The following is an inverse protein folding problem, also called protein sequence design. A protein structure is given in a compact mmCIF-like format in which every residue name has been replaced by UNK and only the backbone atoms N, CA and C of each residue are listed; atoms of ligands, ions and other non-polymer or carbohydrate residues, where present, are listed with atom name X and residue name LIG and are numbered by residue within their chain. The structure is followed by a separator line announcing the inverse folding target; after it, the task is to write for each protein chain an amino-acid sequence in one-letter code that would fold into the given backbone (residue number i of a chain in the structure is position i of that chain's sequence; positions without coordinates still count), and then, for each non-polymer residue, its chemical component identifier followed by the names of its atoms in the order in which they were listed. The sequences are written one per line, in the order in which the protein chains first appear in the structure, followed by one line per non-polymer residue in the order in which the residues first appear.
data_IF_146539238888
#
_entry.id   IF_146539238888
#
_cell.length_a   1.000
_cell.length_b   1.000
_cell.length_c   1.000
_cell.angle_alpha   90.00
_cell.angle_beta   90.00
_cell.angle_gamma   90.00
#
_symmetry.space_group_name_H-M   'P 1'
#
loop_
_entity.id
_entity.type
_entity.pdbx_description
1 polymer ?
#
# COMPACT_ATOMS: atom_id res chain seq x y z
N UNK A 1 -40.97 -26.36 -67.73
CA UNK A 1 -40.05 -24.85 -67.64
C UNK A 1 -39.72 -24.93 -66.44
N UNK A 2 -38.45 -24.74 -66.34
CA UNK A 2 -37.05 -24.69 -65.05
C UNK A 2 -36.61 -23.45 -64.35
N UNK A 3 -37.57 -22.92 -63.74
CA UNK A 3 -37.00 -21.87 -63.23
C UNK A 3 -35.71 -22.20 -62.66
N UNK A 4 -34.31 -21.70 -62.87
CA UNK A 4 -33.17 -21.69 -61.88
C UNK A 4 -33.81 -20.03 -61.89
N UNK A 5 -33.46 -19.56 -60.26
CA UNK A 5 -32.40 -18.52 -60.00
C UNK A 5 -31.80 -18.90 -57.99
N UNK A 6 -30.93 -18.16 -58.02
CA UNK A 6 -30.47 -17.36 -57.09
C UNK A 6 -30.23 -18.04 -55.49
N UNK A 7 -29.41 -18.31 -54.82
CA UNK A 7 -28.80 -18.41 -53.58
C UNK A 7 -28.18 -16.92 -53.13
N UNK A 8 -28.80 -16.82 -51.54
CA UNK A 8 -28.15 -15.64 -51.04
C UNK A 8 -26.81 -16.04 -50.74
N UNK A 9 -25.73 -15.08 -50.06
CA UNK A 9 -24.25 -14.97 -49.86
C UNK A 9 -24.67 -15.66 -48.19
N UNK A 10 -23.91 -16.52 -48.01
CA UNK A 10 -22.86 -15.79 -46.55
C UNK A 10 -22.09 -14.50 -45.88
N UNK A 11 -23.15 -14.36 -45.75
CA UNK A 11 -22.59 -12.45 -44.85
C UNK A 11 -22.35 -12.99 -43.87
N UNK A 12 -20.81 -13.66 -43.39
CA UNK A 12 -20.27 -13.83 -42.29
C UNK A 12 -19.95 -12.72 -41.91
N UNK A 13 -20.95 -12.11 -40.63
CA UNK A 13 -20.86 -10.82 -39.56
C UNK A 13 -19.47 -10.84 -39.13
N UNK A 14 -18.51 -10.19 -39.77
CA UNK A 14 -17.08 -9.52 -38.98
C UNK A 14 -17.60 -9.09 -37.78
N UNK A 15 -17.77 -9.39 -36.76
CA UNK A 15 -18.15 -8.91 -35.68
C UNK A 15 -16.86 -8.21 -34.86
N UNK A 16 -16.89 -6.99 -35.17
CA UNK A 16 -15.76 -6.17 -34.84
C UNK A 16 -15.63 -6.63 -32.65
N UNK A 17 -15.75 -7.34 -32.28
CA UNK A 17 -15.41 -7.32 -30.69
C UNK A 17 -14.40 -6.34 -30.35
N UNK A 18 -14.87 -5.19 -30.09
CA UNK A 18 -14.28 -3.99 -29.52
C UNK A 18 -14.54 -4.49 -27.89
N UNK A 19 -12.51 -5.74 -27.81
CA UNK A 19 -12.14 -5.96 -26.63
C UNK A 19 -11.81 -4.30 -25.93
N UNK A 20 -12.77 -3.93 -25.16
CA UNK A 20 -12.21 -3.42 -24.17
C UNK A 20 -11.24 -3.51 -23.52
N UNK A 21 -10.03 -3.16 -23.70
CA UNK A 21 -9.24 -3.03 -22.14
C UNK A 21 -9.56 -2.16 -21.35
N UNK A 22 -10.54 -2.75 -20.19
CA UNK A 22 -10.33 -1.83 -19.15
C UNK A 22 -9.32 -2.00 -18.67
N UNK A 23 -8.75 -0.57 -18.76
CA UNK A 23 -7.54 -0.23 -17.70
C UNK A 23 -7.89 -0.06 -16.26
N UNK A 24 -7.85 -1.19 -16.12
CA UNK A 24 -8.21 -1.07 -14.21
C UNK A 24 -7.23 -0.10 -13.46
N UNK A 25 -7.26 0.80 -13.47
CA UNK A 25 -6.92 2.36 -12.67
C UNK A 25 -7.05 0.57 -10.91
N UNK A 26 -5.79 0.75 -10.58
CA UNK A 26 -5.74 -0.11 -9.75
C UNK A 26 -6.12 0.89 -8.62
N UNK A 27 -6.70 1.03 -7.71
CA UNK A 27 -7.40 1.73 -6.57
C UNK A 27 -6.40 1.10 -5.30
N UNK A 28 -5.96 1.70 -4.85
CA UNK A 28 -5.17 1.91 -3.51
C UNK A 28 -6.18 3.06 -2.36
N UNK A 29 -6.10 1.72 -1.06
CA UNK A 29 -6.67 1.80 -0.05
C UNK A 29 -5.42 2.71 1.15
N UNK A 30 -5.71 3.03 1.77
CA UNK A 30 -5.18 3.30 3.21
C UNK A 30 -5.83 2.49 4.28
N UNK A 31 -5.08 1.86 5.41
CA UNK A 31 -5.76 0.76 6.36
C UNK A 31 -6.97 0.73 6.86
N UNK A 32 -7.68 1.91 7.20
CA UNK A 32 -9.21 2.40 7.33
C UNK A 32 -10.02 2.03 6.17
N UNK A 33 -9.69 1.77 4.97
CA UNK A 33 -10.46 1.79 3.59
C UNK A 33 -10.63 2.75 3.15
N UNK A 34 -10.15 4.05 3.59
CA UNK A 34 -9.93 5.19 2.36
C UNK A 34 -9.52 4.94 1.09
N UNK A 35 -9.77 5.42 -0.15
CA UNK A 35 -9.15 5.49 -1.37
C UNK A 35 -8.19 6.88 -1.01
N UNK A 36 -6.90 6.22 -1.27
CA UNK A 36 -5.71 7.16 -0.99
C UNK A 36 -5.52 8.27 -2.70
N UNK A 37 -5.69 7.67 -3.59
CA UNK A 37 -6.19 8.70 -4.75
C UNK A 37 -7.04 10.16 -4.46
N UNK A 38 -8.31 9.78 -3.20
CA UNK A 38 -9.01 10.83 -2.42
C UNK A 38 -8.09 11.87 -2.13
N UNK A 39 -6.95 11.22 -1.33
CA UNK A 39 -6.47 12.08 -0.26
C UNK A 39 -5.34 12.63 -0.95
N UNK A 40 -4.68 12.58 -2.33
CA UNK A 40 -4.08 13.64 -2.70
C UNK A 40 -4.50 13.69 -4.29
N UNK A 41 -5.59 14.23 -5.09
CA UNK A 41 -5.94 14.41 -6.26
C UNK A 41 -4.82 14.78 -7.46
N UNK A 42 -3.72 14.74 -6.82
CA UNK A 42 -2.83 15.32 -8.21
C UNK A 42 -1.74 14.45 -8.08
N UNK A 43 -1.89 13.62 -6.66
CA UNK A 43 -0.86 12.25 -6.48
C UNK A 43 -1.15 10.79 -7.25
N UNK A 44 -0.89 10.25 -8.16
CA UNK A 44 -1.16 8.65 -8.80
C UNK A 44 -0.72 7.99 -7.82
N UNK A 45 -2.13 6.98 -7.32
CA UNK A 45 -0.94 6.04 -6.58
C UNK A 45 -0.54 4.87 -7.24
N UNK A 46 0.67 3.92 -7.17
CA UNK A 46 0.76 2.70 -8.28
C UNK A 46 1.29 1.65 -7.54
N UNK A 47 0.60 0.79 -7.69
CA UNK A 47 0.96 -0.76 -7.38
C UNK A 47 2.18 -0.80 -7.23
N UNK A 48 2.73 -1.77 -6.13
CA UNK A 48 4.52 -1.84 -6.28
C UNK A 48 4.23 -3.41 -7.14
N UNK A 49 3.17 -4.46 -6.97
CA UNK A 49 3.37 -5.36 -7.78
C UNK A 49 1.76 -5.72 -8.60
N UNK A 50 1.59 -5.73 -9.61
CA UNK A 50 0.19 -6.22 -10.72
C UNK A 50 0.67 -7.02 -11.57
N UNK A 51 -0.79 -8.36 -11.73
CA UNK A 51 -1.82 -8.15 -11.27
C UNK A 51 -1.54 -8.62 -9.90
N UNK A 52 -2.61 -8.43 -8.54
CA UNK A 52 -2.62 -8.93 -7.74
C UNK A 52 -2.75 -7.69 -6.54
N UNK A 53 -2.37 -8.39 -4.87
CA UNK A 53 -2.81 -7.59 -3.90
C UNK A 53 -1.48 -6.94 -3.92
N UNK A 54 -0.96 -5.90 -3.01
CA UNK A 54 -0.09 -5.74 -3.47
C UNK A 54 0.14 -3.86 -2.78
N UNK A 55 1.39 -3.51 -1.82
CA UNK A 55 1.59 -1.87 -1.50
C UNK A 55 1.72 -0.93 -2.66
N UNK A 56 0.65 0.21 -2.57
CA UNK A 56 1.02 1.08 -3.55
C UNK A 56 1.80 2.55 -2.92
N UNK A 57 2.64 2.81 -3.61
CA UNK A 57 3.67 4.20 -3.65
C UNK A 57 2.60 5.52 -3.97
N UNK A 58 2.90 6.48 -3.41
CA UNK A 58 2.17 7.81 -3.82
C UNK A 58 3.25 8.77 -4.98
N UNK A 59 3.99 8.15 -5.82
CA UNK A 59 4.25 8.74 -6.93
C UNK A 59 5.03 7.53 -7.78
N UNK A 60 5.05 8.22 -9.35
CA UNK A 60 5.81 7.14 -10.08
C UNK A 60 7.54 7.15 -10.12
N UNK A 61 8.19 8.18 -9.33
CA UNK A 61 9.20 8.16 -9.05
C UNK A 61 10.00 7.91 -8.23
N UNK A 62 8.43 7.11 -6.82
CA UNK A 62 9.05 6.27 -5.67
C UNK A 62 9.28 5.39 -6.19
N UNK A 63 10.09 4.40 -5.59
CA UNK A 63 10.47 2.91 -5.45
C UNK A 63 9.88 2.00 -4.48
N UNK A 64 9.69 1.15 -5.13
CA UNK A 64 8.97 -0.01 -4.07
C UNK A 64 10.45 -0.87 -3.71
N UNK A 65 10.44 -1.36 -2.37
CA UNK A 65 11.76 -1.48 -1.75
C UNK A 65 11.15 -2.88 -0.81
N UNK A 66 10.67 -3.70 -1.65
CA UNK A 66 9.67 -4.92 -0.92
C UNK A 66 8.32 -4.29 -0.50
N UNK A 67 8.05 -4.02 0.54
CA UNK A 67 6.88 -4.19 1.07
C UNK A 67 6.64 -2.50 1.53
N UNK A 68 7.75 -1.65 1.21
CA UNK A 68 7.70 -0.52 1.86
C UNK A 68 8.10 0.20 0.55
N UNK A 69 7.67 2.02 0.59
CA UNK A 69 8.43 2.82 -0.41
C UNK A 69 9.34 3.92 -0.12
N UNK A 70 10.08 3.90 -0.82
CA UNK A 70 10.91 4.95 -0.87
C UNK A 70 11.03 6.32 -2.09
N UNK A 71 11.13 7.40 -0.91
CA UNK A 71 10.54 9.21 -1.99
C UNK A 71 11.90 9.47 -1.80
N UNK A 72 12.36 9.74 -3.08
CA UNK A 72 13.72 10.39 -3.52
C UNK A 72 13.62 11.85 -2.76
N UNK A 73 12.03 12.75 -2.98
CA UNK A 73 11.70 13.93 -2.51
C UNK A 73 11.72 13.62 -1.10
N UNK A 74 11.42 13.14 -0.16
CA UNK A 74 11.88 13.09 1.21
C UNK A 74 12.75 12.45 1.72
N UNK A 75 13.71 11.60 0.65
CA UNK A 75 14.55 10.84 0.92
C UNK A 75 14.76 9.96 1.73
N UNK A 76 13.44 9.38 2.36
CA UNK A 76 12.94 8.50 2.85
C UNK A 76 11.85 7.37 2.92
N UNK A 77 11.93 6.37 3.72
CA UNK A 77 11.09 4.87 3.78
C UNK A 77 9.82 5.68 3.62
N UNK A 78 8.35 5.28 3.66
CA UNK A 78 7.26 4.95 4.05
C UNK A 78 6.65 4.05 4.20
N UNK A 79 5.73 3.88 4.76
CA UNK A 79 4.37 3.02 4.56
C UNK A 79 3.11 3.58 3.63
N UNK A 80 3.43 3.06 2.56
CA UNK A 80 2.04 3.23 1.12
C UNK A 80 1.00 3.07 1.86
N UNK A 81 -0.18 3.02 0.48
CA UNK A 81 -1.18 2.16 0.36
C UNK A 81 -1.48 1.10 0.10
N UNK A 82 -2.24 0.05 -0.23
CA UNK A 82 -2.68 -1.58 -0.61
C UNK A 82 -3.64 -1.30 -1.50
N UNK A 83 -3.56 -2.22 -2.63
CA UNK A 83 -4.31 -2.20 -3.43
C UNK A 83 -5.46 -3.53 -2.91
N UNK A 84 -5.58 -4.24 -1.51
CA UNK A 84 -6.86 -4.41 -0.62
C UNK A 84 -7.13 -3.42 -0.01
N UNK A 85 -9.20 -2.99 -0.41
CA UNK A 85 -10.04 -2.40 0.29
C UNK A 85 -9.88 -2.91 2.20
N UNK A 86 -10.10 -3.61 2.02
CA UNK A 86 -9.85 -4.39 3.25
C UNK A 86 -8.23 -4.19 4.44
N UNK A 87 -7.61 -4.44 3.36
CA UNK A 87 -6.13 -4.63 4.33
C UNK A 87 -6.36 -5.81 4.91
N UNK A 88 -6.71 -6.77 4.47
CA UNK A 88 -7.08 -8.47 5.01
C UNK A 88 -5.67 -8.85 4.23
N UNK A 89 -5.19 -8.96 3.47
CA UNK A 89 -4.51 -9.37 2.29
C UNK A 89 -3.01 -9.44 3.22
N UNK A 90 -2.21 -10.78 3.08
CA UNK A 90 -0.68 -10.76 3.76
C UNK A 90 0.50 -10.13 2.28
N UNK A 91 0.14 -9.61 1.64
CA UNK A 91 0.53 -8.77 0.86
C UNK A 91 0.38 -7.42 1.26
N UNK A 92 -0.48 -6.90 2.13
CA UNK A 92 -0.36 -5.52 2.63
C UNK A 92 0.61 -5.63 3.89
N UNK A 93 1.74 -4.68 3.87
CA UNK A 93 2.41 -4.57 4.56
C UNK A 93 1.42 -3.27 6.36
N UNK A 94 1.53 -4.63 7.43
CA UNK A 94 0.44 -4.21 8.18
C UNK A 94 1.49 -3.17 10.03
N UNK A 95 2.54 -2.43 8.61
CA UNK A 95 2.93 -1.49 9.55
C UNK A 95 2.06 -0.03 9.85
N UNK A 96 2.15 0.21 11.14
CA UNK A 96 2.06 1.74 11.30
C UNK A 96 0.18 2.10 10.91
N UNK A 97 -0.56 0.68 11.14
CA UNK A 97 -1.74 0.61 10.66
C UNK A 97 -3.22 0.91 11.81
N UNK A 98 -2.67 1.20 13.32
CA UNK A 98 -2.97 1.80 13.85
C UNK A 98 -3.75 3.39 14.15
N UNK A 99 -5.04 3.57 14.91
CA UNK A 99 -5.28 5.03 14.38
C UNK A 99 -5.13 6.29 15.21
N UNK A 100 -4.28 5.57 15.95
CA UNK A 100 -3.19 7.07 16.65
C UNK A 100 -2.25 7.90 15.73
N UNK A 101 -1.90 8.57 15.54
CA UNK A 101 -1.06 9.56 15.10
C UNK A 101 0.48 9.52 15.41
N UNK A 102 1.18 10.13 14.55
CA UNK A 102 2.09 10.24 15.04
C UNK A 102 3.07 11.25 16.38
N UNK A 103 4.13 10.72 16.81
CA UNK A 103 4.85 11.75 17.82
C UNK A 103 4.60 13.63 16.74
N UNK A 104 4.65 14.48 17.67
CA UNK A 104 5.01 15.97 17.08
C UNK A 104 4.15 16.40 16.16
N UNK A 105 3.02 15.24 15.24
CA UNK A 105 2.22 15.69 14.37
C UNK A 105 0.93 16.18 14.72
N UNK A 106 1.00 17.85 14.98
CA UNK A 106 0.59 19.17 14.96
C UNK A 106 -1.16 18.38 14.50
N UNK A 107 -1.03 18.21 13.10
CA UNK A 107 -2.40 17.71 12.19
C UNK A 107 -3.44 16.61 13.23
N UNK A 108 -2.51 15.79 14.31
CA UNK A 108 -3.34 14.49 14.51
C UNK A 108 -3.83 13.61 13.42
N UNK A 109 -3.04 13.67 12.73
CA UNK A 109 -3.81 12.94 11.25
C UNK A 109 -3.50 11.39 11.52
N UNK A 110 -4.85 10.57 12.27
CA UNK A 110 -4.74 9.12 12.36
C UNK A 110 -3.42 8.14 10.88
N UNK A 111 -2.48 7.49 11.47
CA UNK A 111 -2.33 6.81 11.00
C UNK A 111 -2.48 5.96 9.54
N UNK A 112 -3.54 5.22 9.97
CA UNK A 112 -4.28 4.47 9.52
C UNK A 112 -5.80 4.67 8.12
N UNK A 113 -4.90 6.24 8.09
CA UNK A 113 -5.35 7.02 6.79
C UNK A 113 -4.64 7.88 5.95
N UNK A 114 -3.37 7.98 5.82
CA UNK A 114 -2.50 8.42 5.05
C UNK A 114 -1.02 7.63 5.31
N UNK A 115 -0.54 8.18 3.78
CA UNK A 115 1.05 7.62 4.04
C UNK A 115 1.98 7.43 4.96
N UNK A 116 2.08 6.89 5.77
CA UNK A 116 3.48 6.88 6.66
C UNK A 116 4.85 6.72 7.32
N UNK A 117 5.61 8.09 7.26
CA UNK A 117 6.90 7.93 7.51
C UNK A 117 7.35 6.66 7.74
N UNK A 118 8.23 5.89 7.47
CA UNK A 118 8.92 4.83 8.50
C UNK A 118 10.26 4.79 8.92
N UNK A 119 11.19 5.06 9.71
CA UNK A 119 12.57 4.96 9.71
C UNK A 119 13.07 3.82 10.12
N UNK A 120 14.07 3.17 9.50
CA UNK A 120 14.95 1.79 10.04
C UNK A 120 15.90 2.43 10.97
N UNK A 121 15.84 1.39 12.16
CA UNK A 121 16.64 1.91 13.32
C UNK A 121 17.82 1.15 12.71
N UNK A 122 19.08 1.13 14.12
CA UNK A 122 20.59 0.79 13.38
C UNK A 122 20.38 -0.71 13.71
N UNK A 123 19.56 -1.63 14.56
CA UNK A 123 19.58 -2.98 14.88
C UNK A 123 18.10 -3.42 14.12
N UNK A 124 17.71 -2.59 12.63
CA UNK A 124 17.17 -3.25 11.94
C UNK A 124 15.43 -3.26 11.96
N UNK A 125 15.29 -2.94 13.29
CA UNK A 125 13.73 -2.45 13.65
C UNK A 125 13.14 -1.08 12.85
N UNK A 126 12.07 -1.17 12.41
CA UNK A 126 11.52 -0.43 11.79
C UNK A 126 10.57 0.56 12.96
N UNK A 127 10.72 1.39 12.88
CA UNK A 127 9.35 2.33 13.93
C UNK A 127 8.66 3.82 12.87
N UNK A 128 7.19 4.17 13.18
CA UNK A 128 6.26 4.84 12.59
C UNK A 128 7.05 5.80 12.74
N UNK A 129 6.88 6.98 11.90
CA UNK A 129 7.71 8.53 11.95
C UNK A 129 9.09 8.46 11.19
N UNK A 130 9.27 9.95 11.39
CA UNK A 130 10.65 10.72 10.77
C UNK A 130 11.77 10.74 11.82
N UNK A 131 13.26 10.13 11.16
CA UNK A 131 14.51 10.49 11.87
C UNK A 131 14.18 11.43 13.72
N UNK A 132 13.63 12.41 13.29
CA UNK A 132 13.26 13.33 14.58
C UNK A 132 12.25 12.82 15.27
N UNK A 133 11.89 12.02 15.10
CA UNK A 133 10.19 11.48 15.90
C UNK A 133 10.07 10.22 16.49
N UNK A 134 11.43 9.25 15.70
CA UNK A 134 11.06 7.80 15.96
C UNK A 134 12.27 7.36 17.64
N UNK A 135 12.83 8.69 17.97
CA UNK A 135 14.12 8.92 18.48
C UNK A 135 13.94 8.09 19.68
N UNK A 136 12.93 8.39 20.41
CA UNK A 136 11.78 7.46 21.54
C UNK A 136 12.01 5.45 21.56
N UNK A 137 11.53 5.49 20.08
CA UNK A 137 11.23 3.90 19.51
C UNK A 137 12.49 2.95 19.18
N UNK A 138 13.37 3.69 18.66
CA UNK A 138 14.79 3.10 18.36
C UNK A 138 15.60 2.99 19.44
N UNK A 139 15.65 4.37 20.21
CA UNK A 139 16.74 3.74 21.68
C UNK A 139 15.66 3.02 22.58
N UNK A 140 14.01 2.89 22.84
CA UNK A 140 13.62 2.77 23.69
C UNK A 140 13.45 0.55 23.57
N UNK A 141 14.02 0.35 23.16
CA UNK A 141 13.59 -0.96 22.47
C UNK A 141 12.21 -1.49 22.02
N UNK A 142 11.77 -0.38 21.54
CA UNK A 142 10.12 -0.53 20.40
C UNK A 142 10.46 -0.87 19.05
N UNK A 143 8.99 -0.56 18.76
CA UNK A 143 9.30 -0.87 16.51
C UNK A 143 8.99 -2.38 16.81
N UNK A 144 9.31 -2.14 15.22
CA UNK A 144 9.04 -4.35 14.38
C UNK A 144 9.97 -4.52 13.36
N UNK A 145 10.13 -5.65 13.70
CA UNK A 145 11.06 -6.38 12.36
C UNK A 145 9.99 -6.52 11.47
N UNK A 146 10.08 -6.31 10.30
CA UNK A 146 9.56 -6.68 8.92
C UNK A 146 10.11 -7.00 8.13
N UNK A 147 9.90 -8.57 7.64
CA UNK A 147 10.00 -9.64 6.53
C UNK A 147 9.12 -9.42 5.64
N UNK A 148 9.47 -8.55 4.17
CA UNK A 148 8.48 -8.32 3.27
C UNK A 148 7.46 -7.73 4.53
N UNK A 149 5.94 -8.07 3.87
CA UNK A 149 4.92 -7.71 4.63
C UNK A 149 4.77 -8.47 6.01
N UNK A 150 5.13 -9.41 6.30
CA UNK A 150 5.08 -9.64 7.81
C UNK A 150 6.05 -8.66 8.83
N UNK A 151 5.15 -8.38 10.14
CA UNK A 151 5.70 -7.88 10.94
C UNK A 151 5.42 -8.55 11.94
N UNK A 152 6.83 -8.41 12.75
CA UNK A 152 7.09 -9.19 14.16
C UNK A 152 7.18 -7.54 15.37
N UNK A 153 6.81 -7.65 16.34
CA UNK A 153 7.04 -7.01 17.70
C UNK A 153 8.40 -6.87 17.90
N UNK A 154 8.81 -5.77 17.99
CA UNK A 154 10.64 -6.15 18.56
C UNK A 154 10.43 -6.52 19.98
N UNK A 155 10.84 -7.82 20.65
CA UNK A 155 10.71 -7.99 22.12
C UNK A 155 11.50 -7.42 22.57
N UNK A 156 11.52 -6.00 23.37
CA UNK A 156 11.69 -5.48 24.25
C UNK A 156 12.12 -6.44 25.28
N UNK A 157 14.08 -6.14 25.60
CA UNK A 157 14.39 -6.64 26.59
C UNK A 157 14.03 -5.63 27.81
N UNK A 158 12.88 -4.95 27.95
CA UNK A 158 12.15 -4.39 29.23
C UNK A 158 11.66 -5.13 29.98
N UNK A 159 11.61 -5.70 31.10
CA UNK A 159 11.24 -6.44 31.95
C UNK A 159 9.41 -6.29 31.65
N UNK A 160 9.48 -7.31 31.71
CA UNK A 160 7.80 -8.55 31.48
C UNK A 160 6.81 -7.93 32.91
N UNK A 161 6.29 -6.46 33.02
CA UNK A 161 5.11 -6.21 33.85
C UNK A 161 4.36 -7.55 33.48
N UNK A 162 4.50 -8.63 34.25
CA UNK A 162 3.53 -9.70 34.38
C UNK A 162 1.99 -8.80 34.81
N UNK A 163 1.57 -9.30 33.58
CA UNK A 163 -0.51 -9.22 33.46
C UNK A 163 -0.60 -10.21 34.85
N UNK A 164 -0.99 -9.94 35.92
CA UNK A 164 -1.91 -10.75 36.60
C UNK A 164 -3.47 -10.85 36.46
N UNK A 165 -3.82 -11.32 36.20
CA UNK A 165 -5.47 -12.21 35.92
C UNK A 165 -6.19 -11.45 37.06
#
# INVERSE_FOLDING_TARGET
MRHRRIGPLAGAGLGLGLVAIASGQTHCFFPNGTDAFRTNPNGDFFPCEYPGFGMCCASLDDRCLGALCWSSTTNGLYRGGCTDPAWESEECLHLCTGGEYLEGDETKTPMDSRNVPVTQCTDGRYCCGNRTDVRSCCNGGGGFYVNGTTIRVAEGTGKRRRFRE
#
